data_IF_821765983439
#
_entry.id   IF_821765983439
#
_cell.length_a   1.000
_cell.length_b   1.000
_cell.length_c   1.000
_cell.angle_alpha   90.00
_cell.angle_beta   90.00
_cell.angle_gamma   90.00
#
_symmetry.space_group_name_H-M   'P 1'
#
loop_
_entity.id
_entity.type
_entity.pdbx_description
1 polymer ?
#
# COMPACT_ATOMS: atom_id res chain seq x y z
N UNK A 1 22.30 -17.51 0.08
CA UNK A 1 22.56 -18.25 1.88
C UNK A 1 22.30 -16.50 2.41
N UNK A 2 20.54 -17.26 3.14
CA UNK A 2 20.22 -16.36 4.00
C UNK A 2 20.65 -15.90 5.34
N UNK A 3 21.28 -14.62 5.62
CA UNK A 3 21.91 -14.20 6.76
C UNK A 3 21.06 -13.76 7.59
N UNK A 4 21.01 -15.03 9.10
CA UNK A 4 19.97 -14.80 10.04
C UNK A 4 20.81 -14.15 11.03
N UNK A 5 20.42 -13.20 12.11
CA UNK A 5 20.89 -12.40 12.75
C UNK A 5 19.64 -12.08 14.38
N UNK A 6 20.09 -11.44 15.33
CA UNK A 6 19.34 -12.13 16.49
C UNK A 6 19.26 -10.92 16.78
N UNK A 7 18.10 -10.20 17.43
CA UNK A 7 17.98 -8.65 18.01
C UNK A 7 17.18 -9.01 19.26
N UNK A 8 17.90 -7.95 20.47
CA UNK A 8 17.38 -7.95 21.01
C UNK A 8 16.31 -6.77 21.75
N UNK A 9 15.12 -7.28 21.97
CA UNK A 9 13.60 -7.22 22.50
C UNK A 9 13.50 -7.05 23.57
N UNK A 10 12.88 -5.64 24.16
CA UNK A 10 12.01 -6.55 25.85
C UNK A 10 10.88 -7.31 25.65
N UNK A 11 10.76 -8.35 26.91
CA UNK A 11 10.26 -9.73 26.78
C UNK A 11 8.92 -9.45 26.04
N UNK A 12 7.87 -8.48 26.93
CA UNK A 12 6.56 -8.26 26.25
C UNK A 12 6.27 -7.80 24.77
N UNK A 13 7.56 -7.52 24.11
CA UNK A 13 7.55 -7.04 23.03
C UNK A 13 7.28 -8.28 21.62
N UNK A 14 8.90 -9.18 22.38
CA UNK A 14 8.75 -10.58 21.89
C UNK A 14 7.43 -11.43 22.12
N UNK A 15 6.72 -11.53 23.15
CA UNK A 15 5.24 -12.05 23.40
C UNK A 15 3.97 -11.49 22.49
N UNK A 16 4.29 -10.02 22.44
CA UNK A 16 3.40 -9.25 21.02
C UNK A 16 3.65 -10.23 19.69
N UNK A 17 4.91 -10.06 19.44
CA UNK A 17 5.24 -10.40 18.09
C UNK A 17 5.10 -12.00 17.68
N UNK A 18 5.39 -13.00 18.82
CA UNK A 18 4.83 -13.70 18.75
C UNK A 18 3.18 -14.08 18.78
N UNK A 19 2.41 -13.45 19.67
CA UNK A 19 0.82 -13.80 19.19
C UNK A 19 0.84 -13.05 17.51
N UNK A 20 1.10 -12.01 17.47
CA UNK A 20 0.65 -11.73 16.05
C UNK A 20 1.33 -12.61 14.96
N UNK A 21 2.50 -12.99 15.04
CA UNK A 21 2.65 -14.42 13.93
C UNK A 21 1.70 -15.64 14.37
N UNK A 22 1.20 -15.74 15.72
CA UNK A 22 0.50 -17.20 15.60
C UNK A 22 -0.86 -17.00 14.55
N UNK A 23 -1.68 -15.53 15.11
CA UNK A 23 -2.52 -14.94 14.46
C UNK A 23 -2.44 -15.08 13.13
N UNK A 24 -1.51 -14.98 12.49
CA UNK A 24 -1.58 -14.67 11.30
C UNK A 24 -0.87 -15.74 10.63
N UNK A 25 -0.52 -16.99 11.24
CA UNK A 25 0.35 -18.16 11.02
C UNK A 25 1.95 -18.25 9.87
N UNK A 26 2.28 -17.33 10.61
CA UNK A 26 3.45 -16.74 9.90
C UNK A 26 4.89 -17.16 10.77
N UNK A 27 5.81 -17.08 10.63
CA UNK A 27 7.38 -17.27 11.34
C UNK A 27 7.49 -15.87 12.34
N UNK A 28 7.91 -15.52 13.10
CA UNK A 28 8.31 -14.19 13.79
C UNK A 28 9.02 -13.50 12.68
N UNK A 29 9.81 -13.79 12.23
CA UNK A 29 10.51 -12.90 10.92
C UNK A 29 9.75 -12.78 10.40
N UNK A 30 8.89 -12.77 9.51
CA UNK A 30 8.10 -12.68 8.47
C UNK A 30 7.34 -11.60 9.22
N UNK A 31 6.68 -12.17 10.41
CA UNK A 31 5.36 -11.08 11.49
C UNK A 31 6.12 -9.66 11.18
N UNK A 32 7.69 -9.51 11.59
CA UNK A 32 8.25 -8.65 11.89
C UNK A 32 8.59 -7.99 10.17
N UNK A 33 9.24 -8.36 9.18
CA UNK A 33 8.62 -7.66 8.12
C UNK A 33 7.70 -7.32 7.57
N UNK A 34 6.70 -7.88 7.60
CA UNK A 34 5.11 -7.29 7.40
C UNK A 34 5.11 -6.08 8.01
N UNK A 35 5.52 -6.27 9.43
CA UNK A 35 4.84 -5.22 10.27
C UNK A 35 6.13 -3.48 9.69
N UNK A 36 6.95 -3.85 9.28
CA UNK A 36 7.76 -2.67 8.82
C UNK A 36 7.53 -2.35 7.34
N UNK A 37 6.88 -3.37 6.65
CA UNK A 37 6.56 -3.17 5.00
C UNK A 37 5.16 -2.24 5.49
N UNK A 38 4.26 -2.54 6.50
CA UNK A 38 2.96 -1.62 6.74
C UNK A 38 3.23 -0.54 6.99
N UNK A 39 4.32 -0.29 7.72
CA UNK A 39 4.90 0.73 8.41
C UNK A 39 5.21 1.92 7.76
N UNK A 40 6.45 1.11 6.60
CA UNK A 40 6.69 2.24 5.31
C UNK A 40 5.39 2.42 4.60
N UNK A 41 4.86 1.44 3.88
CA UNK A 41 3.68 2.06 2.92
C UNK A 41 2.84 3.14 4.13
N UNK A 42 2.03 2.66 5.06
CA UNK A 42 1.84 3.80 6.29
C UNK A 42 2.32 5.83 5.71
N UNK A 43 3.79 5.44 6.20
CA UNK A 43 4.50 6.48 5.66
C UNK A 43 4.37 7.41 4.52
N UNK A 44 4.35 5.98 3.00
CA UNK A 44 4.68 6.83 2.05
C UNK A 44 3.33 7.61 1.79
N UNK A 45 2.03 6.83 1.94
CA UNK A 45 0.79 7.42 1.77
C UNK A 45 0.58 8.64 2.79
N UNK A 46 0.84 8.70 3.96
CA UNK A 46 1.45 10.22 4.62
C UNK A 46 1.98 11.35 4.04
N UNK A 47 3.52 10.99 3.03
CA UNK A 47 3.66 12.03 2.36
C UNK A 47 2.92 12.18 1.03
N UNK A 48 2.84 10.99 0.52
CA UNK A 48 1.35 11.15 -0.93
C UNK A 48 0.63 11.82 -0.54
N UNK A 49 -0.13 11.76 0.04
CA UNK A 49 -1.16 12.78 0.69
C UNK A 49 -0.78 14.29 1.22
N UNK A 50 0.07 14.47 1.75
CA UNK A 50 0.84 15.67 2.01
C UNK A 50 1.26 16.81 0.44
N UNK A 51 1.89 15.59 -0.28
CA UNK A 51 2.69 16.49 -1.19
C UNK A 51 1.29 17.04 -2.37
N UNK A 52 -0.23 15.67 -2.28
CA UNK A 52 -0.92 15.96 -3.39
C UNK A 52 -1.94 17.39 -2.23
N UNK A 53 -2.29 16.77 -1.44
CA UNK A 53 -3.08 17.81 -0.65
C UNK A 53 -2.67 19.32 -0.42
N UNK A 54 -1.62 20.09 -1.22
CA UNK A 54 -1.48 21.48 -1.26
C UNK A 54 -2.26 21.99 -2.40
N UNK A 55 -2.88 22.86 -2.01
CA UNK A 55 -4.29 23.45 -2.99
C UNK A 55 -3.22 23.82 -4.41
N UNK A 56 -2.01 24.22 -4.81
CA UNK A 56 -1.51 24.09 -5.73
C UNK A 56 -1.15 22.99 -6.70
N UNK A 57 -1.28 21.94 -6.20
CA UNK A 57 -1.01 20.90 -6.71
C UNK A 57 -2.45 20.12 -7.16
N UNK A 58 -3.10 20.36 -6.02
CA UNK A 58 -4.77 20.49 -6.36
C UNK A 58 -5.41 20.24 -7.78
N UNK A 59 -4.60 21.85 -8.23
CA UNK A 59 -5.64 22.57 -9.20
C UNK A 59 -4.29 22.28 -10.23
N UNK A 60 -3.43 21.69 -10.29
CA UNK A 60 -2.53 21.27 -11.74
C UNK A 60 -3.14 19.47 -11.66
N UNK A 61 -3.45 18.98 -10.95
CA UNK A 61 -3.79 17.78 -10.53
C UNK A 61 -5.25 17.55 -11.58
N UNK A 62 -5.64 18.69 -11.19
CA UNK A 62 -7.65 18.67 -11.87
C UNK A 62 -7.26 18.74 -13.39
N UNK A 63 -6.22 19.66 -13.62
CA UNK A 63 -6.23 20.35 -15.20
C UNK A 63 -5.54 19.56 -15.84
N UNK A 64 -4.71 18.58 -15.19
CA UNK A 64 -3.97 17.48 -15.88
C UNK A 64 -4.88 15.98 -15.73
N UNK A 65 -5.30 15.62 -15.42
CA UNK A 65 -6.52 14.66 -14.87
C UNK A 65 -7.91 15.09 -16.02
N UNK A 66 -8.04 16.36 -16.36
CA UNK A 66 -9.15 16.70 -17.19
C UNK A 66 -8.75 16.37 -18.93
N UNK A 67 -7.15 16.81 -19.13
CA UNK A 67 -6.27 16.37 -19.74
C UNK A 67 -6.62 15.00 -20.10
N UNK A 68 -5.74 14.17 -19.24
CA UNK A 68 -6.24 12.43 -19.45
C UNK A 68 -7.24 11.69 -19.67
N UNK A 69 -8.41 12.28 -19.26
CA UNK A 69 -9.86 12.05 -19.08
C UNK A 69 -10.22 11.51 -20.45
N UNK A 70 -9.66 12.25 -21.62
CA UNK A 70 -10.43 12.27 -22.92
C UNK A 70 -9.72 10.98 -23.29
N UNK A 71 -8.65 10.08 -22.69
CA UNK A 71 -8.06 9.20 -23.09
C UNK A 71 -8.45 7.79 -22.79
N UNK A 72 -9.16 7.97 -21.32
CA UNK A 72 -9.74 7.14 -20.69
C UNK A 72 -10.52 6.04 -21.16
N UNK A 73 -11.47 6.65 -22.82
CA UNK A 73 -12.10 5.69 -23.75
C UNK A 73 -11.25 5.17 -24.76
N UNK A 74 -10.06 5.12 -25.08
CA UNK A 74 -9.57 5.18 -26.19
C UNK A 74 -8.85 3.53 -26.12
N UNK A 75 -9.50 2.89 -27.48
CA UNK A 75 -9.18 1.11 -27.24
C UNK A 75 -10.05 0.55 -26.46
N UNK A 76 -11.07 1.15 -25.76
CA UNK A 76 -12.39 0.74 -25.33
C UNK A 76 -13.52 0.11 -26.25
N UNK A 77 -13.47 -0.85 -26.92
CA UNK A 77 -15.06 -1.08 -27.93
C UNK A 77 -16.20 -0.93 -26.80
N UNK A 78 -17.56 -0.66 -27.28
CA UNK A 78 -18.07 -0.40 -26.43
C UNK A 78 -19.24 -1.90 -25.68
N UNK A 79 -19.18 -1.81 -24.47
CA UNK A 79 -19.79 -3.21 -24.51
C UNK A 79 -20.71 -3.17 -24.60
N UNK A 80 -20.98 -4.04 -25.85
CA UNK A 80 -22.59 -5.34 -26.57
C UNK A 80 -22.84 -5.75 -25.40
N UNK A 81 -23.65 -5.59 -24.23
CA UNK A 81 -24.52 -6.43 -23.07
C UNK A 81 -25.43 -7.32 -23.89
N UNK A 82 -25.73 -7.16 -25.40
CA UNK A 82 -27.06 -7.60 -25.97
C UNK A 82 -26.69 -8.94 -25.51
N UNK A 83 -25.89 -9.75 -25.91
CA UNK A 83 -25.63 -11.30 -26.31
C UNK A 83 -25.95 -12.16 -24.50
N UNK A 84 -26.19 -10.78 -23.62
CA UNK A 84 -26.29 -11.64 -22.26
C UNK A 84 -27.87 -11.43 -21.88
N UNK A 85 -29.30 -10.57 -22.62
CA UNK A 85 -30.01 -10.90 -21.96
C UNK A 85 -31.50 -11.36 -23.33
#
# INVERSE_FOLDING_TARGET
MTTMTTIKVPVDLRDRIAELARNRHETMSEAVAHALDAADEEQFWAEARATMGVDTARAELQRESERLSATLTDELEPEDWSDIL
#
